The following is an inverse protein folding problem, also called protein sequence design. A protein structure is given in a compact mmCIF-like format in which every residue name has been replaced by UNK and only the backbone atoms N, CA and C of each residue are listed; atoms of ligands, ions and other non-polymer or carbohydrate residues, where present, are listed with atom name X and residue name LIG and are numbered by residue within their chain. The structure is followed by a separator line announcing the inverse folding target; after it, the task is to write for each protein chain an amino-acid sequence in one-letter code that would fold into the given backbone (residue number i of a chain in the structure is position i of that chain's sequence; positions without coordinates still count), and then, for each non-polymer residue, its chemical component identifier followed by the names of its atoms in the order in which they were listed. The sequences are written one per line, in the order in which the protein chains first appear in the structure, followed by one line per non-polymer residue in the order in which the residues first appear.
data_IF_994539976630
#
_entry.id   IF_994539976630
#
_cell.length_a   1.000
_cell.length_b   1.000
_cell.length_c   1.000
_cell.angle_alpha   90.00
_cell.angle_beta   90.00
_cell.angle_gamma   90.00
#
_symmetry.space_group_name_H-M   'P 1'
#
loop_
_entity.id
_entity.type
_entity.pdbx_description
1 polymer ?
#
# COMPACT_ATOMS: atom_id res chain seq x y z
N UNK A 1 5.59 22.59 -0.53
CA UNK A 1 4.68 22.50 -1.19
C UNK A 1 3.75 22.95 -0.24
N UNK A 2 2.93 23.10 -1.44
CA UNK A 2 1.13 23.18 -0.99
C UNK A 2 0.33 22.30 -1.61
N UNK A 3 0.21 22.01 -3.07
CA UNK A 3 -0.46 21.30 -3.48
C UNK A 3 -0.35 19.47 -3.24
N UNK A 4 -1.37 18.90 -3.22
CA UNK A 4 -1.23 17.53 -2.29
C UNK A 4 -1.94 16.57 -3.34
N UNK A 5 -1.77 15.62 -4.35
CA UNK A 5 -2.74 14.17 -4.47
C UNK A 5 -2.14 13.25 -3.61
N UNK A 6 -3.41 13.06 -2.94
CA UNK A 6 -3.83 11.33 -2.81
C UNK A 6 -4.19 10.42 -3.58
N UNK A 7 -4.05 9.64 -4.03
CA UNK A 7 -4.76 8.32 -4.68
C UNK A 7 -5.12 7.77 -3.87
N UNK A 8 -6.14 6.49 -3.51
CA UNK A 8 -7.09 6.31 -2.85
C UNK A 8 -7.43 7.22 -1.21
N UNK A 9 -7.58 8.25 -1.81
CA UNK A 9 -7.81 9.48 -1.01
C UNK A 9 -9.53 9.42 0.07
N UNK A 10 -10.06 8.71 -0.60
CA UNK A 10 -11.78 8.36 0.38
C UNK A 10 -11.58 6.95 0.86
N UNK A 11 -10.57 6.28 0.89
CA UNK A 11 -9.93 5.20 1.95
C UNK A 11 -9.96 5.39 2.92
N UNK A 12 -9.87 4.77 4.05
CA UNK A 12 -9.74 4.92 5.35
C UNK A 12 -8.74 5.71 5.83
N UNK A 13 -7.80 5.53 5.26
CA UNK A 13 -6.51 5.96 5.81
C UNK A 13 -6.32 7.23 4.76
N UNK A 14 -6.62 7.59 3.88
CA UNK A 14 -6.48 8.67 2.42
C UNK A 14 -7.37 9.82 3.20
N UNK A 15 -8.67 9.74 3.74
CA UNK A 15 -9.72 10.31 4.05
C UNK A 15 -9.28 11.01 4.84
N UNK A 16 -9.16 10.28 6.42
CA UNK A 16 -8.35 11.26 7.23
C UNK A 16 -7.31 12.05 7.19
N UNK A 17 -6.26 11.59 6.52
CA UNK A 17 -4.92 12.30 6.24
C UNK A 17 -5.62 13.50 5.39
N UNK A 18 -6.42 13.16 4.05
CA UNK A 18 -7.24 14.68 3.64
C UNK A 18 -7.74 15.55 4.13
N UNK A 19 -8.32 15.27 5.36
CA UNK A 19 -9.11 16.45 6.47
C UNK A 19 -7.66 16.82 7.05
N UNK A 20 -6.58 16.25 7.46
CA UNK A 20 -5.91 16.52 8.47
C UNK A 20 -5.17 17.29 7.52
N UNK A 21 -4.67 17.75 5.89
CA UNK A 21 -3.88 18.53 5.44
C UNK A 21 -4.56 19.39 5.05
N UNK A 22 -6.27 19.18 5.11
CA UNK A 22 -7.07 20.78 4.91
C UNK A 22 -6.81 21.51 5.93
N UNK A 23 -7.06 20.75 7.13
CA UNK A 23 -6.91 21.61 8.55
C UNK A 23 -5.52 22.46 8.81
N UNK A 24 -4.68 22.16 8.37
CA UNK A 24 -3.17 22.65 8.26
C UNK A 24 -3.01 23.83 6.49
N UNK A 25 -3.84 23.82 5.93
CA UNK A 25 -4.04 24.74 5.01
C UNK A 25 -3.19 24.20 3.79
N UNK A 26 -3.34 22.93 3.14
CA UNK A 26 -2.54 22.28 2.49
C UNK A 26 -3.83 22.30 1.03
N UNK A 27 -3.93 22.32 0.00
CA UNK A 27 -4.76 22.11 -1.25
C UNK A 27 -4.56 20.49 -1.94
N UNK A 28 -5.68 20.02 -1.52
CA UNK A 28 -5.30 18.55 -1.81
C UNK A 28 -6.58 17.90 -2.65
N UNK A 29 -5.87 17.26 -3.38
CA UNK A 29 -7.02 16.72 -4.89
C UNK A 29 -6.72 15.04 -4.41
N UNK A 30 -7.77 14.33 -4.68
CA UNK A 30 -8.07 13.00 -3.84
C UNK A 30 -8.21 12.65 -5.69
N UNK A 31 -7.62 11.12 -5.81
CA UNK A 31 -8.07 10.25 -6.96
C UNK A 31 -8.65 9.01 -6.19
N UNK A 32 -9.62 8.55 -6.73
CA UNK A 32 -10.33 7.35 -6.19
C UNK A 32 -11.95 6.77 -6.74
N UNK A 33 -11.09 5.29 -7.20
CA UNK A 33 -12.58 4.75 -8.24
C UNK A 33 -14.04 4.58 -7.18
N UNK A 34 -14.04 4.63 -5.73
CA UNK A 34 -14.97 4.54 -5.20
C UNK A 34 -15.39 2.66 -5.12
N UNK A 35 -14.57 2.63 -4.72
CA UNK A 35 -14.75 0.76 -5.05
C UNK A 35 -15.80 0.14 -3.67
N UNK A 36 -16.69 -0.66 -4.97
CA UNK A 36 -18.12 -0.93 -3.89
C UNK A 36 -17.67 -1.92 -2.69
N UNK A 37 -16.15 -2.36 -2.95
CA UNK A 37 -15.77 -3.14 -1.52
C UNK A 37 -15.34 -2.57 -0.46
N UNK A 38 -15.23 -1.56 -0.77
CA UNK A 38 -15.01 -0.35 0.31
C UNK A 38 -15.89 0.71 0.72
N UNK A 39 -16.70 1.10 0.02
CA UNK A 39 -17.44 2.20 0.08
C UNK A 39 -19.20 1.62 -0.04
N UNK A 40 -19.04 0.45 -0.49
CA UNK A 40 -20.71 -0.22 -0.77
C UNK A 40 -20.98 0.58 -2.19
N UNK A 41 -22.78 -0.07 -2.15
CA UNK A 41 -23.24 -0.05 -3.17
C UNK A 41 -23.22 1.46 -4.50
N UNK A 42 -24.03 2.35 -3.42
CA UNK A 42 -23.80 3.84 -3.67
C UNK A 42 -22.91 4.72 -2.83
N UNK A 43 -21.97 5.19 -2.84
CA UNK A 43 -20.58 5.46 -2.35
C UNK A 43 -21.08 6.90 -2.35
N UNK A 44 -21.49 6.99 -3.58
CA UNK A 44 -21.73 8.81 -3.11
C UNK A 44 -22.43 9.75 -2.23
N UNK A 45 -23.58 8.76 -2.12
CA UNK A 45 -24.54 8.88 -1.04
C UNK A 45 -24.51 8.36 0.37
N UNK A 46 -23.69 7.27 0.48
CA UNK A 46 -23.38 5.93 1.59
C UNK A 46 -22.22 6.47 2.28
N UNK A 47 -21.39 6.56 1.56
CA UNK A 47 -20.22 6.19 1.99
C UNK A 47 -19.37 7.60 3.08
N UNK A 48 -19.20 6.90 4.58
CA UNK A 48 -18.78 7.98 5.32
C UNK A 48 -17.67 8.51 4.96
N UNK A 49 -17.09 7.88 4.66
CA UNK A 49 -15.21 8.27 4.16
C UNK A 49 -15.55 9.48 3.01
N UNK A 50 -16.35 8.79 1.96
CA UNK A 50 -16.23 9.60 0.75
C UNK A 50 -16.77 11.30 1.24
N UNK A 51 -17.84 11.08 1.82
CA UNK A 51 -18.91 12.25 2.40
C UNK A 51 -18.16 13.15 3.45
N UNK A 52 -17.14 12.70 4.60
CA UNK A 52 -16.23 13.30 4.77
C UNK A 52 -15.54 14.44 4.21
N UNK A 53 -14.95 13.96 3.34
CA UNK A 53 -14.17 14.89 2.10
C UNK A 53 -14.55 15.54 1.03
N UNK A 54 -15.55 15.09 0.44
CA UNK A 54 -16.11 15.62 -0.71
C UNK A 54 -16.69 17.22 -1.49
N UNK A 55 -16.85 17.81 0.05
CA UNK A 55 -16.73 19.20 -0.33
C UNK A 55 -15.57 19.73 0.16
N UNK A 56 -14.51 19.46 0.57
CA UNK A 56 -13.21 19.66 1.15
C UNK A 56 -12.29 19.58 0.38
N UNK A 57 -11.96 18.53 -0.67
CA UNK A 57 -10.93 18.30 -1.46
C UNK A 57 -11.33 18.52 -3.05
N UNK A 58 -10.46 18.81 -4.06
CA UNK A 58 -10.66 18.15 -5.36
C UNK A 58 -10.49 17.14 -5.77
N UNK A 59 -11.76 16.61 -5.98
CA UNK A 59 -12.02 15.47 -5.47
C UNK A 59 -12.09 14.39 -7.59
N UNK A 60 -11.58 13.39 -7.61
CA UNK A 60 -11.63 12.94 -9.19
C UNK A 60 -12.03 11.62 -8.64
N UNK A 61 -13.12 11.08 -9.68
CA UNK A 61 -13.45 9.80 -9.43
C UNK A 61 -13.13 9.41 -10.78
N UNK A 62 -11.97 7.81 -10.60
CA UNK A 62 -11.18 7.65 -11.73
C UNK A 62 -10.17 6.75 -10.95
N UNK A 63 -9.68 5.83 -11.37
CA UNK A 63 -9.07 4.39 -11.47
C UNK A 63 -6.87 5.01 -11.41
N UNK A 64 -6.40 4.52 -10.84
CA UNK A 64 -4.95 4.39 -11.01
C UNK A 64 -4.56 3.78 -11.98
N UNK A 65 -5.31 2.84 -12.95
CA UNK A 65 -5.01 1.88 -14.12
C UNK A 65 -5.55 2.67 -15.20
N UNK A 66 -5.64 4.50 -15.06
CA UNK A 66 -6.19 4.88 -16.64
C UNK A 66 -5.49 5.95 -16.49
N UNK A 67 -4.49 5.81 -17.58
CA UNK A 67 -3.52 7.29 -17.80
C UNK A 67 -4.33 8.70 -17.62
N UNK A 68 -5.58 8.81 -18.17
CA UNK A 68 -6.12 10.34 -18.31
C UNK A 68 -6.40 10.54 -16.76
N UNK A 69 -6.49 9.58 -16.03
CA UNK A 69 -7.31 9.82 -14.47
C UNK A 69 -5.76 10.38 -13.81
N UNK A 70 -4.82 9.88 -13.90
CA UNK A 70 -3.61 9.94 -13.44
C UNK A 70 -3.09 11.78 -14.02
N UNK A 71 -3.08 11.66 -15.01
CA UNK A 71 -2.57 13.28 -15.91
C UNK A 71 -3.73 14.19 -15.34
N UNK A 72 -4.76 13.83 -14.84
CA UNK A 72 -6.04 14.88 -14.82
C UNK A 72 -5.82 15.13 -13.15
N UNK A 73 -5.30 14.21 -12.39
CA UNK A 73 -5.11 14.31 -10.98
C UNK A 73 -3.68 15.24 -11.05
N UNK A 74 -2.91 14.66 -11.48
CA UNK A 74 -1.37 15.58 -11.45
C UNK A 74 -0.94 16.76 -11.70
N UNK A 75 -2.03 17.17 -12.12
CA UNK A 75 -2.17 18.68 -12.73
C UNK A 75 -2.19 19.61 -11.41
N UNK A 76 -1.50 20.43 -11.53
CA UNK A 76 -0.53 21.39 -10.73
C UNK A 76 -0.43 20.91 -9.39
N UNK A 77 0.02 19.33 -9.24
CA UNK A 77 0.56 18.73 -7.95
C UNK A 77 1.83 19.29 -7.70
N UNK A 78 2.24 19.23 -6.74
CA UNK A 78 3.86 19.57 -5.96
C UNK A 78 4.00 17.90 -5.12
N UNK A 79 2.87 17.34 -4.88
CA UNK A 79 3.54 16.02 -3.62
C UNK A 79 2.22 14.93 -4.22
N UNK A 80 2.76 13.66 -4.55
CA UNK A 80 1.60 12.19 -4.29
C UNK A 80 1.99 11.67 -3.36
N UNK A 81 1.09 11.66 -2.40
CA UNK A 81 0.95 10.36 -1.50
C UNK A 81 0.03 8.97 -2.14
N UNK A 82 0.66 7.87 -2.61
CA UNK A 82 -0.07 7.40 -3.43
C UNK A 82 -0.76 5.73 -2.42
N UNK A 83 -1.58 5.66 -1.81
CA UNK A 83 -2.54 4.91 -1.43
C UNK A 83 -3.43 4.09 -1.61
N UNK A 84 -4.04 4.04 -2.79
CA UNK A 84 -4.79 3.24 -3.89
C UNK A 84 -3.87 1.96 -4.03
N UNK A 85 -5.17 1.02 -3.43
CA UNK A 85 -4.12 -0.33 -4.04
C UNK A 85 -5.70 -1.48 -3.35
N UNK A 86 -5.23 -2.04 -4.27
CA UNK A 86 -6.55 -3.38 -3.93
C UNK A 86 -5.56 -4.09 -2.57
N UNK A 87 -6.73 -4.24 -1.24
CA UNK A 87 -6.31 -5.02 -0.12
C UNK A 87 -6.40 -5.66 0.24
N UNK A 88 -6.19 -6.74 0.89
CA UNK A 88 -6.67 -8.35 1.72
C UNK A 88 -5.79 -9.12 1.24
N UNK A 89 -5.03 -9.93 2.11
CA UNK A 89 -3.78 -11.06 2.04
C UNK A 89 -4.83 -12.67 1.20
N UNK A 90 -5.75 -12.43 1.67
CA UNK A 90 -7.04 -13.84 1.22
C UNK A 90 -6.88 -14.02 0.21
N UNK A 91 -8.18 -12.31 -0.06
CA UNK A 91 -8.57 -12.04 -1.86
C UNK A 91 -7.35 -12.29 -2.74
N UNK A 92 -6.24 -11.49 -2.43
CA UNK A 92 -4.88 -11.61 -2.95
C UNK A 92 -4.74 -12.92 -4.12
N UNK A 93 -5.03 -13.97 -3.39
CA UNK A 93 -4.54 -15.05 -3.74
C UNK A 93 -5.49 -16.09 -5.03
N UNK A 94 -6.76 -15.61 -4.92
CA UNK A 94 -8.02 -15.52 -5.98
C UNK A 94 -7.90 -14.66 -7.07
N UNK A 95 -7.75 -13.38 -6.63
CA UNK A 95 -7.67 -12.24 -7.78
C UNK A 95 -6.57 -11.85 -8.10
N UNK A 96 -5.57 -12.72 -8.77
CA UNK A 96 -4.03 -12.00 -8.74
C UNK A 96 -3.74 -11.17 -9.57
N UNK A 97 -4.77 -11.26 -10.71
CA UNK A 97 -4.62 -10.13 -11.86
C UNK A 97 -4.90 -8.95 -11.22
N UNK A 98 -6.24 -8.77 -11.04
CA UNK A 98 -6.47 -7.61 -10.22
C UNK A 98 -5.95 -6.93 -9.79
N UNK A 99 -4.84 -7.54 -8.65
CA UNK A 99 -3.93 -6.68 -7.29
C UNK A 99 -2.82 -6.39 -8.09
N UNK A 100 -2.28 -7.21 -8.83
CA UNK A 100 -0.78 -6.95 -10.00
C UNK A 100 -1.30 -5.69 -11.09
N UNK A 101 -2.57 -5.49 -11.80
CA UNK A 101 -2.89 -4.67 -12.61
C UNK A 101 -2.91 -3.11 -11.61
N UNK A 102 -3.73 -3.39 -10.54
CA UNK A 102 -3.51 -1.91 -9.32
C UNK A 102 -2.34 -1.64 -8.65
N UNK A 103 -1.80 -2.42 -8.13
CA UNK A 103 -0.80 -2.04 -7.07
C UNK A 103 0.15 -1.63 -8.31
N UNK A 104 0.88 -3.06 -9.13
CA UNK A 104 1.97 -2.47 -9.96
C UNK A 104 1.78 -1.61 -11.01
N UNK A 105 0.47 -2.28 -11.42
CA UNK A 105 0.30 -1.52 -12.94
C UNK A 105 0.13 -0.28 -12.67
N UNK A 106 -1.08 0.06 -11.73
CA UNK A 106 -1.06 1.50 -11.00
C UNK A 106 -0.34 2.15 -11.00
N UNK A 107 1.07 1.91 -10.01
CA UNK A 107 1.98 2.84 -9.74
C UNK A 107 3.08 2.45 -10.75
N UNK A 108 3.36 1.67 -11.87
CA UNK A 108 4.16 1.75 -12.84
C UNK A 108 3.35 3.09 -13.83
N UNK A 109 2.72 3.11 -14.15
CA UNK A 109 1.63 3.89 -14.92
C UNK A 109 1.91 5.49 -14.05
N UNK A 110 1.68 6.18 -13.13
CA UNK A 110 2.39 6.68 -11.92
C UNK A 110 3.92 7.26 -12.56
N UNK A 111 4.58 6.19 -12.58
CA UNK A 111 6.24 6.89 -12.79
C UNK A 111 6.12 6.72 -14.15
N UNK A 112 5.58 6.47 -14.91
CA UNK A 112 5.41 6.77 -16.09
C UNK A 112 5.72 7.46 -16.87
N UNK A 113 4.21 8.04 -16.22
CA UNK A 113 3.94 9.80 -16.28
C UNK A 113 4.90 10.93 -15.81
N UNK A 114 5.17 10.30 -14.50
CA UNK A 114 6.34 11.36 -13.54
C UNK A 114 7.80 11.27 -14.58
N UNK A 115 7.77 10.38 -15.11
CA UNK A 115 9.62 10.36 -15.88
C UNK A 115 9.28 10.87 -17.51
N UNK A 116 8.26 10.88 -17.76
CA UNK A 116 8.49 10.90 -19.51
C UNK A 116 7.34 12.58 -19.69
N UNK A 117 6.44 12.95 -19.16
CA UNK A 117 5.44 13.86 -19.03
C UNK A 117 6.25 14.80 -17.92
N UNK A 118 5.94 16.68 -18.57
CA UNK A 118 6.37 17.60 -17.99
C UNK A 118 5.44 17.49 -16.58
N UNK A 119 5.80 17.51 -15.40
CA UNK A 119 5.24 17.76 -13.96
C UNK A 119 5.64 18.53 -13.23
N UNK A 120 5.26 18.91 -12.24
CA UNK A 120 5.75 20.03 -10.97
C UNK A 120 5.91 18.78 -9.61
N UNK A 121 5.66 17.50 -9.90
CA UNK A 121 5.97 16.70 -8.64
C UNK A 121 7.46 16.84 -8.04
N UNK A 122 7.48 16.92 -6.70
CA UNK A 122 8.80 16.79 -5.90
C UNK A 122 8.63 15.62 -5.03
N UNK A 123 7.95 15.23 -4.83
CA UNK A 123 7.75 13.82 -3.80
C UNK A 123 6.81 12.86 -3.80
N UNK A 124 7.43 11.64 -3.86
CA UNK A 124 6.35 10.44 -3.93
C UNK A 124 6.32 9.92 -2.55
N UNK A 125 5.38 9.64 -2.08
CA UNK A 125 4.88 9.00 -0.78
C UNK A 125 3.84 7.68 -1.46
N UNK A 126 4.64 6.64 -0.93
CA UNK A 126 3.82 5.21 -1.18
C UNK A 126 4.20 4.51 0.12
N UNK A 127 2.59 3.88 0.45
CA UNK A 127 2.51 3.08 1.72
C UNK A 127 2.66 1.66 1.01
N UNK A 128 4.10 1.18 2.00
CA UNK A 128 3.87 -0.68 1.92
C UNK A 128 3.14 -1.10 3.35
N UNK A 129 3.29 -2.27 3.47
CA UNK A 129 2.74 -2.96 4.32
C UNK A 129 3.68 -3.77 5.00
N UNK A 130 2.81 -4.47 6.19
CA UNK A 130 3.73 -5.66 7.00
C UNK A 130 3.58 -6.89 5.79
N UNK A 131 3.14 -7.28 5.63
CA UNK A 131 2.49 -8.08 4.36
C UNK A 131 4.00 -8.80 3.56
N UNK A 132 4.67 -7.85 3.91
CA UNK A 132 6.12 -8.17 3.04
C UNK A 132 7.05 -8.72 4.02
N UNK A 133 6.63 -8.95 5.21
CA UNK A 133 7.84 -9.89 6.16
C UNK A 133 6.84 -10.94 6.26
N UNK A 134 6.31 -11.32 5.69
CA UNK A 134 5.47 -12.63 6.07
C UNK A 134 5.43 -13.06 6.93
N UNK A 135 6.05 -14.00 8.02
CA UNK A 135 5.24 -14.33 9.45
C UNK A 135 5.82 -13.19 10.11
N UNK A 136 6.69 -12.43 10.18
CA UNK A 136 7.79 -11.43 10.49
C UNK A 136 8.90 -12.20 10.94
N UNK A 137 9.50 -11.60 12.46
CA UNK A 137 10.63 -12.08 12.69
C UNK A 137 10.72 -12.77 14.62
N UNK A 138 11.74 -13.76 14.66
CA UNK A 138 11.06 -14.46 15.36
C UNK A 138 12.66 -14.36 16.37
N UNK A 139 13.08 -14.51 17.70
CA UNK A 139 14.05 -14.94 18.36
C UNK A 139 14.70 -16.67 19.29
N UNK A 140 15.40 -16.88 18.93
CA UNK A 140 15.43 -18.18 19.52
C UNK A 140 16.91 -17.92 20.55
N UNK A 141 16.34 -18.38 22.09
CA UNK A 141 16.65 -17.89 23.45
C UNK A 141 17.97 -19.19 23.09
N UNK A 142 18.15 -20.34 22.42
CA UNK A 142 18.55 -21.58 22.58
C UNK A 142 19.77 -21.49 21.64
N UNK A 143 19.81 -20.86 20.36
CA UNK A 143 20.98 -20.66 19.31
C UNK A 143 21.28 -19.00 19.28
N UNK A 144 20.83 -17.92 20.36
CA UNK A 144 20.86 -16.48 20.19
C UNK A 144 21.10 -16.31 18.79
N UNK A 145 19.94 -16.74 18.01
CA UNK A 145 19.59 -15.81 16.81
C UNK A 145 18.42 -15.46 16.13
N UNK A 146 18.03 -14.76 15.17
CA UNK A 146 16.86 -14.24 14.40
C UNK A 146 16.66 -15.43 13.78
N UNK A 147 15.36 -15.55 13.65
CA UNK A 147 14.98 -16.11 12.44
C UNK A 147 13.60 -15.74 11.62
N UNK A 148 13.43 -15.86 10.33
CA UNK A 148 11.72 -16.06 9.83
C UNK A 148 11.27 -17.28 9.22
N UNK A 149 10.53 -17.55 9.65
CA UNK A 149 9.35 -18.62 9.42
C UNK A 149 8.74 -18.67 8.34
N UNK A 150 8.69 -19.74 7.64
CA UNK A 150 7.74 -19.83 6.53
C UNK A 150 6.14 -20.06 7.01
N UNK A 151 5.40 -20.06 5.95
CA UNK A 151 3.99 -20.97 6.33
C UNK A 151 4.07 -21.84 7.26
N UNK A 152 2.40 -21.66 7.86
CA UNK A 152 2.13 -23.15 8.42
C UNK A 152 1.20 -23.92 7.11
N UNK A 153 2.29 -25.24 7.90
CA UNK A 153 1.32 -26.27 6.77
C UNK A 153 0.09 -26.50 7.13
N UNK A 154 -0.84 -26.62 6.11
CA UNK A 154 -2.44 -27.10 6.45
C UNK A 154 -2.56 -28.37 7.05
N UNK A 155 -1.80 -29.27 7.85
CA UNK A 155 -1.43 -30.35 8.18
C UNK A 155 -1.49 -29.73 9.33
N UNK A 156 -0.39 -28.80 9.67
CA UNK A 156 -0.79 -28.28 11.55
C UNK A 156 -1.52 -27.61 12.11
N UNK A 157 -2.17 -26.64 10.80
CA UNK A 157 -3.35 -25.61 11.04
C UNK A 157 -4.55 -26.68 11.04
N UNK A 158 -5.48 -27.95 10.56
CA UNK A 158 -5.94 -28.88 10.52
C UNK A 158 -5.82 -29.94 12.19
N UNK A 159 -4.76 -30.04 12.43
CA UNK A 159 -4.58 -30.23 13.51
C UNK A 159 -4.57 -29.42 15.30
N UNK A 160 -5.04 -28.00 14.75
CA UNK A 160 -5.25 -27.36 15.72
C UNK A 160 -3.77 -26.60 15.96
N UNK A 161 -2.36 -27.11 15.41
CA UNK A 161 -1.67 -26.24 15.71
C UNK A 161 -1.00 -25.08 15.19
N UNK A 162 -1.38 -23.96 15.49
CA UNK A 162 -0.97 -23.05 14.68
C UNK A 162 0.11 -21.97 15.17
N UNK A 163 1.10 -22.77 15.89
CA UNK A 163 2.78 -22.67 16.17
C UNK A 163 3.53 -22.26 14.97
N UNK A 164 4.20 -21.56 15.09
CA UNK A 164 5.34 -21.13 13.95
C UNK A 164 6.42 -22.18 13.87
N UNK A 165 6.91 -22.78 13.42
CA UNK A 165 8.18 -23.85 13.13
C UNK A 165 9.16 -23.49 12.31
N UNK A 166 10.22 -23.74 13.08
CA UNK A 166 11.94 -23.37 12.25
C UNK A 166 12.43 -25.09 12.33
N UNK A 167 12.76 -25.39 10.98
CA UNK A 167 13.83 -26.81 11.21
C UNK A 167 14.78 -26.72 12.03
N UNK A 168 14.69 -27.55 12.66
CA UNK A 168 16.21 -27.79 13.88
C UNK A 168 15.98 -26.98 15.14
N UNK A 169 14.94 -26.15 15.53
CA UNK A 169 14.58 -25.46 16.30
C UNK A 169 13.46 -25.48 17.29
N UNK A 170 13.86 -25.85 18.36
CA UNK A 170 12.41 -26.11 19.23
C UNK A 170 11.45 -24.76 19.37
N UNK A 171 10.15 -25.31 19.01
CA UNK A 171 9.22 -24.24 18.56
C UNK A 171 9.02 -23.50 20.45
N UNK A 172 8.78 -23.78 21.24
CA UNK A 172 9.13 -23.40 22.43
C UNK A 172 10.46 -22.53 23.11
N UNK A 173 11.35 -22.71 22.39
CA UNK A 173 12.51 -21.63 21.96
C UNK A 173 12.12 -20.48 21.04
N UNK A 174 11.18 -20.23 20.24
CA UNK A 174 11.19 -19.02 19.56
C UNK A 174 10.15 -18.31 20.19
N UNK A 175 10.45 -16.70 20.22
CA UNK A 175 10.05 -15.64 20.72
C UNK A 175 9.46 -14.74 19.34
N UNK A 176 8.12 -14.87 19.60
CA UNK A 176 8.03 -13.23 18.56
C UNK A 176 8.78 -11.70 19.13
N UNK A 177 9.41 -11.26 18.21
CA UNK A 177 9.83 -9.91 18.00
C UNK A 177 9.53 -8.80 17.57
N UNK A 178 9.55 -7.32 18.15
CA UNK A 178 9.33 -6.65 17.12
C UNK A 178 10.21 -6.80 15.08
N UNK A 179 9.21 -6.92 14.44
CA UNK A 179 9.68 -6.81 12.91
C UNK A 179 10.19 -5.38 12.78
N UNK A 180 11.91 -5.19 12.51
CA UNK A 180 12.14 -4.08 12.33
C UNK A 180 12.46 -3.51 10.68
N UNK A 181 12.54 -2.53 10.06
CA UNK A 181 12.72 -2.29 8.60
C UNK A 181 13.93 -2.59 8.12
N UNK A 182 14.89 -3.30 9.04
CA UNK A 182 16.18 -4.21 8.71
C UNK A 182 16.15 -5.58 8.35
N UNK A 183 14.08 -6.12 9.17
CA UNK A 183 13.98 -7.09 8.84
C UNK A 183 13.80 -7.96 7.33
N UNK A 184 13.98 -9.50 7.55
CA UNK A 184 13.95 -10.10 5.94
C UNK A 184 12.44 -9.96 5.44
N UNK A 185 12.81 -9.69 4.16
CA UNK A 185 11.44 -9.26 3.32
C UNK A 185 11.27 -10.83 2.72
N UNK A 186 10.14 -11.49 3.11
CA UNK A 186 9.49 -12.51 2.54
C UNK A 186 8.01 -12.35 2.52
N UNK A 187 7.88 -12.07 1.23
CA UNK A 187 6.29 -11.88 1.04
C UNK A 187 5.44 -13.53 1.15
N UNK A 188 4.72 -13.89 1.80
CA UNK A 188 3.85 -14.60 1.58
C UNK A 188 2.92 -15.15 0.94
N UNK A 189 2.28 -13.51 0.53
CA UNK A 189 0.93 -13.94 -0.13
C UNK A 189 1.21 -12.52 -1.31
N UNK A 190 0.42 -12.54 -2.38
CA UNK A 190 0.24 -11.80 -3.91
C UNK A 190 0.24 -10.61 -3.02
N UNK A 191 -0.61 -10.34 -2.79
CA UNK A 191 -0.54 -8.85 -1.61
C UNK A 191 0.43 -8.57 -1.48
N UNK A 192 1.52 -8.89 -0.74
CA UNK A 192 2.50 -8.78 -0.09
C UNK A 192 4.23 -8.50 -1.17
N UNK A 193 4.07 -9.82 -1.78
CA UNK A 193 4.40 -9.47 -3.78
C UNK A 193 4.34 -7.87 -3.69
N UNK A 194 2.96 -7.17 -4.23
CA UNK A 194 2.77 -6.03 -4.71
C UNK A 194 3.50 -4.74 -4.38
N UNK A 195 3.28 -5.05 -2.90
CA UNK A 195 3.49 -3.82 -2.10
C UNK A 195 4.92 -3.72 -2.09
N UNK A 196 5.49 -5.12 -1.86
CA UNK A 196 6.80 -4.74 -1.90
C UNK A 196 7.77 -4.19 -3.70
N UNK A 197 7.00 -4.75 -4.31
CA UNK A 197 7.11 -4.27 -5.70
C UNK A 197 6.94 -2.59 -6.12
N UNK A 198 5.73 -2.30 -5.68
CA UNK A 198 5.12 -0.77 -5.35
C UNK A 198 6.55 -0.26 -4.93
N UNK A 199 7.25 -0.65 -3.54
CA UNK A 199 7.84 0.50 -2.86
C UNK A 199 9.43 0.39 -3.50
N UNK A 200 9.71 -0.11 -4.36
CA UNK A 200 11.35 -1.14 -5.18
C UNK A 200 10.95 0.09 -6.36
N UNK A 201 10.00 -0.05 -7.05
CA UNK A 201 9.59 1.06 -8.18
C UNK A 201 9.89 2.49 -8.08
N UNK A 202 8.99 2.81 -6.79
CA UNK A 202 8.62 4.14 -6.27
C UNK A 202 10.07 4.46 -6.12
N UNK A 203 11.00 3.72 -5.05
CA UNK A 203 12.68 3.98 -4.89
C UNK A 203 13.18 4.45 -5.90
N UNK A 204 13.35 3.40 -6.53
CA UNK A 204 14.45 3.53 -7.63
C UNK A 204 14.15 4.05 -8.67
N UNK A 205 12.91 5.14 -9.28
CA UNK A 205 12.49 5.77 -10.15
C UNK A 205 12.64 6.94 -9.65
N UNK A 206 11.84 7.43 -8.18
CA UNK A 206 12.18 8.84 -8.28
C UNK A 206 13.59 9.33 -7.85
N UNK A 207 13.98 8.25 -7.61
CA UNK A 207 15.66 8.55 -7.30
C UNK A 207 16.44 8.71 -8.13
N UNK A 208 16.18 8.09 -9.13
CA UNK A 208 16.71 8.44 -10.80
C UNK A 208 16.27 9.76 -11.50
N UNK A 209 15.23 10.14 -11.33
CA UNK A 209 14.68 11.29 -11.84
C UNK A 209 14.54 12.62 -10.91
N UNK A 210 15.16 12.26 -9.45
CA UNK A 210 15.92 13.75 -9.11
C UNK A 210 14.15 13.96 -7.90
N UNK A 211 13.44 12.94 -7.64
CA UNK A 211 12.39 13.29 -6.78
C UNK A 211 12.48 12.46 -5.48
N UNK A 212 12.37 13.60 -4.86
CA UNK A 212 11.97 12.41 -3.47
C UNK A 212 11.45 11.50 -3.42
N UNK A 213 11.30 10.31 -2.39
CA UNK A 213 10.63 9.08 -2.31
C UNK A 213 10.61 8.86 -0.85
#
# INVERSE_FOLDING_TARGET
MKNILISGGAGFIGSNLALKLVEKGYSVTVLDNLSKQIHGENPELSSPLYLAIKNKVRFIKGSVTCPEDWRKALDGQECVVHLAAETGTGQSMYEIKKYVDTNIGGTALLLDILTNEKNAIKKVIVAESRAIYGEGRYYSKESNQYFYPGERTDVDMSNGDFEVKVNGINSSSLQLVSTTEDSLIHPTSVYGITKQVQGQLVHLICSKIGKQS
#
